data_IF_476004089708
#
_entry.id   IF_476004089708
#
_cell.length_a   1.000
_cell.length_b   1.000
_cell.length_c   1.000
_cell.angle_alpha   90.00
_cell.angle_beta   90.00
_cell.angle_gamma   90.00
#
_symmetry.space_group_name_H-M   'P 1'
#
loop_
_entity.id
_entity.type
_entity.pdbx_description
1 polymer ?
#
# COMPACT_ATOMS: atom_id res chain seq x y z
N UNK A 1 7.59 7.46 20.28
CA UNK A 1 6.35 6.06 19.92
C UNK A 1 6.56 5.60 18.94
N UNK A 2 6.88 4.13 19.30
CA UNK A 2 6.85 3.02 17.93
C UNK A 2 5.39 3.00 17.18
N UNK A 3 5.82 3.16 15.60
CA UNK A 3 4.31 3.02 14.94
C UNK A 3 3.85 1.96 15.44
N UNK A 4 2.53 1.59 15.56
CA UNK A 4 1.80 0.69 15.58
C UNK A 4 1.55 0.30 14.12
N UNK A 5 1.98 -1.05 13.42
CA UNK A 5 1.82 -1.36 12.15
C UNK A 5 0.50 -2.30 12.10
N UNK A 6 -0.50 -1.84 11.40
CA UNK A 6 -1.73 -2.54 11.53
C UNK A 6 -2.50 -2.48 9.72
N UNK A 7 -2.47 -4.43 9.44
CA UNK A 7 -3.03 -4.52 8.37
C UNK A 7 -4.46 -4.32 7.95
N UNK A 8 -5.18 -4.06 6.72
CA UNK A 8 -5.94 -3.03 6.10
C UNK A 8 -6.52 -4.93 4.88
N UNK A 9 -6.96 -5.45 5.89
CA UNK A 9 -7.42 -6.79 4.59
C UNK A 9 -8.67 -6.54 3.82
N UNK A 10 -8.69 -6.95 2.43
CA UNK A 10 -9.77 -6.37 1.25
C UNK A 10 -10.35 -8.25 1.41
N UNK A 11 -11.32 -8.30 0.78
CA UNK A 11 -12.30 -9.44 0.45
C UNK A 11 -12.12 -9.31 -1.27
N UNK A 12 -11.80 -10.34 -2.10
CA UNK A 12 -11.93 -10.11 -3.67
C UNK A 12 -11.46 -11.28 -4.14
N UNK A 13 -12.01 -11.73 -5.33
CA UNK A 13 -11.86 -12.93 -6.21
C UNK A 13 -10.49 -13.01 -6.28
N UNK A 14 -10.09 -14.16 -6.56
CA UNK A 14 -8.42 -14.74 -7.14
C UNK A 14 -8.40 -14.00 -8.36
N UNK A 15 -9.49 -13.57 -9.47
CA UNK A 15 -8.83 -13.21 -10.57
C UNK A 15 -8.59 -11.62 -10.42
N UNK A 16 -9.24 -10.67 -9.98
CA UNK A 16 -9.04 -9.36 -9.16
C UNK A 16 -7.82 -9.39 -8.71
N UNK A 17 -7.40 -10.36 -7.80
CA UNK A 17 -6.27 -10.17 -7.34
C UNK A 17 -5.05 -10.46 -7.78
N UNK A 18 -5.50 -11.37 -8.94
CA UNK A 18 -4.02 -11.58 -9.88
C UNK A 18 -3.90 -10.63 -11.11
N UNK A 19 -5.10 -10.12 -11.65
CA UNK A 19 -4.86 -8.99 -12.64
C UNK A 19 -4.32 -7.52 -11.64
N UNK A 20 -4.48 -7.21 -10.43
CA UNK A 20 -4.20 -5.87 -9.92
C UNK A 20 -2.64 -6.17 -9.84
N UNK A 21 -2.14 -7.31 -9.08
CA UNK A 21 -0.88 -7.43 -9.08
C UNK A 21 0.10 -7.16 -10.35
N UNK A 22 -0.57 -7.74 -11.13
CA UNK A 22 0.23 -7.53 -12.95
C UNK A 22 0.49 -6.30 -13.17
N UNK A 23 -0.72 -4.99 -12.65
CA UNK A 23 -0.90 -3.29 -12.92
C UNK A 23 0.18 -2.94 -12.24
N UNK A 24 0.31 -3.73 -10.59
CA UNK A 24 0.85 -3.04 -9.97
C UNK A 24 2.56 -3.16 -10.42
N UNK A 25 3.09 -4.06 -10.55
CA UNK A 25 4.20 -4.57 -11.01
C UNK A 25 4.47 -3.69 -12.67
N UNK A 26 3.59 -3.71 -13.31
CA UNK A 26 3.85 -2.89 -14.87
C UNK A 26 4.18 -1.42 -14.02
N UNK A 27 3.88 -0.81 -12.80
CA UNK A 27 4.11 0.38 -12.37
C UNK A 27 5.58 0.30 -11.51
N UNK A 28 6.16 -1.14 -11.42
CA UNK A 28 7.05 -0.78 -10.58
C UNK A 28 6.54 -0.78 -8.92
N UNK A 29 5.35 -1.21 -8.98
CA UNK A 29 4.84 -0.91 -7.48
C UNK A 29 4.69 -2.22 -6.79
N UNK A 30 4.73 -2.12 -5.73
CA UNK A 30 3.72 -3.70 -4.64
C UNK A 30 2.86 -3.20 -5.06
N UNK A 31 1.76 -4.40 -4.58
CA UNK A 31 0.48 -3.96 -4.59
C UNK A 31 -0.61 -3.32 -3.64
N UNK A 32 0.49 -3.38 -2.45
CA UNK A 32 -0.66 -2.39 -1.28
C UNK A 32 0.06 -0.61 -1.72
N UNK A 33 1.55 -0.53 -2.49
CA UNK A 33 1.67 0.95 -2.57
C UNK A 33 0.57 1.58 -4.03
N UNK A 34 0.11 0.63 -4.93
CA UNK A 34 -0.88 0.91 -5.67
C UNK A 34 -2.01 0.90 -5.30
N UNK A 35 -2.55 -0.04 -3.97
CA UNK A 35 -3.28 0.16 -3.13
C UNK A 35 -3.86 1.87 -2.31
N UNK A 36 -2.80 2.27 -1.76
CA UNK A 36 -2.75 3.28 -1.37
C UNK A 36 -2.29 4.86 -2.22
N UNK A 37 -1.85 4.41 -3.29
CA UNK A 37 -1.74 5.45 -4.11
C UNK A 37 -3.14 5.75 -4.23
N UNK A 38 -3.83 4.71 -5.35
CA UNK A 38 -5.55 5.04 -5.43
C UNK A 38 -6.57 5.69 -4.51
N UNK A 39 -6.05 5.38 -2.90
CA UNK A 39 -6.71 5.88 -1.76
C UNK A 39 -6.06 7.35 -1.62
N UNK A 40 -5.11 7.69 -1.51
CA UNK A 40 -4.63 9.14 -2.15
C UNK A 40 -5.09 10.21 -3.09
N UNK A 41 -6.37 9.38 -3.75
CA UNK A 41 -6.93 10.14 -4.99
C UNK A 41 -8.36 10.54 -4.21
N UNK A 42 -8.66 10.13 -3.27
CA UNK A 42 -9.91 10.60 -2.48
C UNK A 42 -10.44 11.74 -2.10
N UNK A 43 -9.49 11.86 -1.05
CA UNK A 43 -9.27 12.83 -0.04
C UNK A 43 -8.26 13.80 0.49
N UNK A 44 -7.86 15.15 0.70
CA UNK A 44 -6.69 15.67 1.00
C UNK A 44 -5.92 15.44 1.92
N UNK A 45 -6.49 15.15 3.32
CA UNK A 45 -6.18 14.75 4.32
C UNK A 45 -5.62 13.22 4.46
N UNK A 46 -6.48 12.28 3.50
CA UNK A 46 -6.31 11.24 3.17
C UNK A 46 -4.48 10.97 2.36
N UNK A 47 -4.82 11.86 1.68
CA UNK A 47 -3.65 11.75 0.58
C UNK A 47 -2.18 12.36 1.21
N UNK A 48 -2.45 13.34 2.33
CA UNK A 48 -1.79 13.64 3.48
C UNK A 48 -1.05 12.52 4.19
N UNK A 49 -2.01 11.38 4.58
CA UNK A 49 -1.15 10.39 5.74
C UNK A 49 -0.58 9.18 4.45
N UNK A 50 -0.92 8.87 3.31
CA UNK A 50 -0.95 8.03 2.56
C UNK A 50 0.63 8.52 2.05
N UNK A 51 1.04 9.76 1.79
CA UNK A 51 2.44 10.11 1.15
C UNK A 51 3.45 9.90 2.52
N UNK A 52 2.38 10.44 3.20
CA UNK A 52 4.03 10.20 5.06
C UNK A 52 4.11 8.20 5.22
N UNK A 53 3.49 7.79 4.69
CA UNK A 53 2.97 6.15 4.84
C UNK A 53 4.24 5.69 3.99
N UNK A 54 4.18 5.89 2.43
CA UNK A 54 5.02 5.94 1.54
C UNK A 54 6.23 6.17 1.60
N UNK A 55 6.73 7.45 2.51
CA UNK A 55 8.05 7.74 2.74
C UNK A 55 9.08 6.46 3.94
N UNK A 56 7.91 6.91 4.70
CA UNK A 56 8.55 6.14 5.97
C UNK A 56 8.74 4.20 5.67
N UNK A 57 8.28 3.88 4.79
CA UNK A 57 7.65 2.44 4.31
C UNK A 57 9.34 1.78 4.48
N UNK A 58 8.91 0.73 4.93
CA UNK A 58 10.57 0.00 5.26
C UNK A 58 10.66 -0.81 3.45
N UNK A 59 11.72 -0.55 2.85
CA UNK A 59 11.83 -1.14 1.95
C UNK A 59 11.64 -2.38 1.79
N UNK A 60 10.85 -3.54 0.01
CA UNK A 60 10.64 -4.39 0.47
C UNK A 60 11.70 -5.57 0.78
N UNK A 61 11.42 -6.75 1.87
CA UNK A 61 12.19 -7.36 2.24
C UNK A 61 12.99 -6.93 3.24
N UNK A 62 12.83 -5.47 3.83
CA UNK A 62 13.16 -5.48 5.59
C UNK A 62 12.25 -5.49 6.28
N UNK A 63 12.36 -6.00 7.76
CA UNK A 63 11.01 -6.47 8.80
C UNK A 63 10.69 -5.42 9.29
N UNK A 64 9.13 -5.39 9.59
CA UNK A 64 8.57 -3.93 9.68
C UNK A 64 8.75 -4.04 11.27
N UNK A 65 9.09 -4.81 12.25
CA UNK A 65 9.21 -5.20 13.67
C UNK A 65 10.37 -4.71 14.21
N UNK A 66 10.98 -3.72 14.21
CA UNK A 66 12.02 -2.86 15.33
C UNK A 66 11.90 -1.88 15.75
#
# INVERSE_FOLDING_TARGET
MSRKIVSMQIRVTDDLRERAKKVAKQQNLTLSELVLMLLATTDKELKKLVDKELKERPKPGRPWDK
#
